data_IF_020638351945
#
_entry.id   IF_020638351945
#
_cell.length_a   1.000
_cell.length_b   1.000
_cell.length_c   1.000
_cell.angle_alpha   90.00
_cell.angle_beta   90.00
_cell.angle_gamma   90.00
#
_symmetry.space_group_name_H-M   'P 1'
#
loop_
_entity.id
_entity.type
_entity.pdbx_description
1 polymer ?
#
# COMPACT_ATOMS: atom_id res chain seq x y z
N UNK A 1 -11.35 9.75 -10.86
CA UNK A 1 -11.45 9.22 -9.27
C UNK A 1 -11.69 7.72 -9.47
N UNK A 2 -11.01 6.93 -9.38
CA UNK A 2 -11.28 5.23 -9.12
C UNK A 2 -11.39 5.25 -7.37
N UNK A 3 -12.00 4.04 -7.14
CA UNK A 3 -12.33 3.28 -5.66
C UNK A 3 -12.45 2.28 -6.14
N UNK A 4 -11.32 1.43 -5.46
CA UNK A 4 -11.52 -0.19 -5.00
C UNK A 4 -11.77 -0.42 -4.16
N UNK A 5 -12.48 -1.66 -3.78
CA UNK A 5 -12.63 -2.23 -2.21
C UNK A 5 -11.98 -3.96 -2.17
N UNK A 6 -11.20 -4.75 -1.38
CA UNK A 6 -10.33 -5.99 -1.63
C UNK A 6 -11.16 -6.42 -0.29
N UNK A 7 -11.49 -7.68 -0.61
CA UNK A 7 -12.32 -8.67 0.80
C UNK A 7 -10.69 -9.29 0.75
N UNK A 8 -10.44 -9.47 1.88
CA UNK A 8 -9.43 -10.58 2.15
C UNK A 8 -10.30 -11.89 3.09
N UNK A 9 -9.85 -12.84 3.08
CA UNK A 9 -10.36 -13.78 4.10
C UNK A 9 -10.30 -13.60 5.27
N UNK A 10 -11.11 -13.64 6.46
CA UNK A 10 -10.89 -13.30 8.13
C UNK A 10 -11.45 -11.89 8.03
N UNK A 11 -12.80 -11.58 6.93
CA UNK A 11 -13.07 -10.13 7.24
C UNK A 11 -12.63 -8.86 6.86
N UNK A 12 -10.76 -8.92 6.59
CA UNK A 12 -10.46 -7.83 6.11
C UNK A 12 -10.87 -7.47 4.99
N UNK A 13 -11.06 -5.78 5.32
CA UNK A 13 -11.37 -5.13 3.78
C UNK A 13 -10.25 -3.96 3.60
N UNK A 14 -9.47 -3.65 2.57
CA UNK A 14 -8.96 -3.01 2.64
C UNK A 14 -9.83 -2.11 1.06
N UNK A 15 -9.62 -0.60 1.16
CA UNK A 15 -10.49 0.55 0.46
C UNK A 15 -9.26 1.01 0.15
N UNK A 16 -9.13 1.71 -1.66
CA UNK A 16 -8.11 2.53 -2.11
C UNK A 16 -8.78 3.16 -3.04
N UNK A 17 -8.58 4.67 -2.34
CA UNK A 17 -9.58 5.57 -3.64
C UNK A 17 -7.57 6.24 -4.09
N UNK A 18 -7.99 6.74 -5.20
CA UNK A 18 -7.05 7.64 -6.33
C UNK A 18 -7.69 8.59 -7.26
N UNK A 19 -7.46 9.74 -6.94
CA UNK A 19 -7.84 10.58 -7.79
C UNK A 19 -7.14 12.04 -7.99
N UNK A 20 -6.03 11.47 -9.40
CA UNK A 20 -5.09 12.33 -10.15
C UNK A 20 -5.63 13.27 -11.08
N UNK A 21 -7.00 14.04 -10.84
CA UNK A 21 -7.55 15.50 -11.33
C UNK A 21 -7.58 16.31 -9.87
N UNK A 22 -7.27 16.25 -8.50
CA UNK A 22 -8.40 16.34 -7.55
C UNK A 22 -7.01 18.11 -7.47
N UNK A 23 -7.48 18.75 -7.85
CA UNK A 23 -7.02 20.67 -7.11
C UNK A 23 -6.21 20.54 -5.74
N UNK A 24 -5.13 19.57 -5.88
CA UNK A 24 -4.85 19.27 -4.24
C UNK A 24 -3.07 18.88 -4.12
N UNK A 25 -2.51 19.07 -3.33
CA UNK A 25 -0.99 18.60 -3.08
C UNK A 25 -0.87 17.12 -3.13
N UNK A 26 -0.03 16.36 -3.95
CA UNK A 26 0.32 14.87 -3.93
C UNK A 26 0.29 14.34 -2.60
N UNK A 27 -0.64 13.33 -1.86
CA UNK A 27 0.06 12.84 -0.58
C UNK A 27 -1.10 11.69 -0.77
N UNK A 28 0.10 10.31 0.17
CA UNK A 28 -0.80 9.80 0.78
C UNK A 28 -1.15 9.23 1.09
N UNK A 29 -2.38 8.65 2.08
CA UNK A 29 -2.64 8.00 3.72
C UNK A 29 -2.95 6.89 3.72
N UNK A 30 -2.47 6.66 4.53
CA UNK A 30 -3.03 4.95 5.24
C UNK A 30 -3.79 5.11 6.41
N UNK A 31 -4.98 4.91 6.67
CA UNK A 31 -5.75 4.07 7.83
C UNK A 31 -5.46 2.58 8.10
N UNK A 32 -5.44 1.98 9.09
CA UNK A 32 -5.66 1.03 9.23
C UNK A 32 -6.33 0.85 10.80
N UNK A 33 -7.75 0.32 10.43
CA UNK A 33 -8.81 0.06 11.74
C UNK A 33 -8.69 -1.18 12.28
N UNK A 34 -8.91 -1.19 13.48
CA UNK A 34 -8.70 -2.63 14.37
C UNK A 34 -9.47 -2.52 15.33
N UNK A 35 -10.24 -4.00 16.42
CA UNK A 35 -10.73 -3.57 17.96
C UNK A 35 -10.02 -2.72 18.75
N UNK A 36 -9.06 -2.84 18.90
CA UNK A 36 -7.96 -2.62 19.28
C UNK A 36 -7.07 -1.81 19.18
N UNK A 37 -7.13 -0.76 18.23
CA UNK A 37 -5.78 0.09 17.46
C UNK A 37 -6.40 0.68 16.22
N UNK A 38 -6.08 1.94 16.26
CA UNK A 38 -6.30 2.57 15.29
C UNK A 38 -5.11 3.36 14.50
N UNK A 39 -4.22 2.68 13.52
CA UNK A 39 -3.12 3.54 12.45
C UNK A 39 -3.34 4.56 11.37
N UNK A 40 -2.51 5.71 12.05
CA UNK A 40 -2.59 6.66 10.71
C UNK A 40 -1.48 7.27 10.04
N UNK A 41 -1.09 7.08 9.23
CA UNK A 41 0.29 7.27 8.31
C UNK A 41 -0.11 8.75 7.42
N UNK A 42 0.11 9.74 7.70
CA UNK A 42 -0.31 10.46 6.53
C UNK A 42 0.90 11.97 6.65
N UNK A 43 0.91 13.26 6.01
CA UNK A 43 1.69 14.17 5.88
C UNK A 43 1.82 14.59 7.29
N UNK A 44 0.88 14.95 7.90
CA UNK A 44 0.46 15.41 9.33
C UNK A 44 1.54 14.69 10.06
N UNK A 45 2.38 13.34 9.94
CA UNK A 45 2.38 12.24 10.62
C UNK A 45 2.32 11.29 10.70
N UNK A 46 2.70 10.21 11.79
CA UNK A 46 2.05 9.00 12.08
C UNK A 46 1.80 9.05 13.50
N UNK A 47 0.12 8.31 13.34
CA UNK A 47 -0.17 8.37 15.02
C UNK A 47 -1.08 7.22 14.82
N UNK A 48 -1.64 7.05 16.32
CA UNK A 48 -2.48 5.84 16.51
C UNK A 48 -3.03 6.13 17.64
N UNK A 49 -4.40 5.43 17.95
CA UNK A 49 -4.80 4.94 19.26
C UNK A 49 -4.84 3.48 19.71
N UNK A 50 -4.42 3.17 20.55
CA UNK A 50 -4.43 1.90 21.17
C UNK A 50 -5.79 1.93 22.53
N UNK A 51 -6.39 1.41 22.70
CA UNK A 51 -7.34 1.32 24.41
C UNK A 51 -7.84 2.95 24.57
N UNK A 52 -7.85 3.44 23.24
CA UNK A 52 -8.13 5.02 23.65
C UNK A 52 -7.32 5.51 23.86
N UNK A 53 -6.13 5.05 23.92
CA UNK A 53 -4.89 6.13 24.30
C UNK A 53 -4.13 6.78 22.97
N UNK A 54 -3.93 8.04 23.03
CA UNK A 54 -3.41 8.63 21.92
C UNK A 54 -1.77 8.11 22.05
N UNK A 55 -1.37 7.32 20.88
CA UNK A 55 0.35 7.16 20.40
C UNK A 55 0.84 7.71 19.27
N UNK A 56 1.82 8.58 19.54
CA UNK A 56 2.46 9.33 18.48
C UNK A 56 3.38 8.06 18.02
N UNK A 57 3.41 7.95 16.92
CA UNK A 57 4.43 6.48 15.82
C UNK A 57 5.20 6.90 15.21
N UNK A 58 6.51 6.60 15.35
CA UNK A 58 7.54 7.00 14.81
C UNK A 58 7.87 7.12 12.88
N UNK A 59 7.04 7.04 12.74
CA UNK A 59 6.77 6.54 10.93
C UNK A 59 7.26 7.53 9.62
N UNK A 60 7.63 7.09 8.76
CA UNK A 60 8.06 7.61 7.56
C UNK A 60 7.41 7.69 6.56
N UNK A 61 7.12 8.91 6.53
CA UNK A 61 5.91 9.58 5.05
C UNK A 61 7.08 9.28 4.14
N UNK A 62 6.20 8.82 2.68
CA UNK A 62 6.65 8.61 1.66
C UNK A 62 7.18 9.61 1.16
N UNK A 63 8.32 9.62 0.93
CA UNK A 63 9.43 10.74 0.31
C UNK A 63 10.33 10.59 -1.25
N UNK A 64 10.90 11.43 -1.62
CA UNK A 64 11.78 11.02 -2.77
C UNK A 64 12.87 10.19 -2.04
N UNK A 65 13.64 10.05 -0.89
CA UNK A 65 14.72 9.80 -0.24
C UNK A 65 14.25 8.59 -0.10
N UNK A 66 13.10 7.85 -0.10
CA UNK A 66 12.75 6.58 -0.08
C UNK A 66 12.96 5.68 -1.28
N UNK A 67 12.27 6.47 -2.17
CA UNK A 67 12.89 5.75 -3.75
C UNK A 67 14.08 5.70 -4.14
N UNK A 68 15.02 6.66 -3.54
CA UNK A 68 16.44 6.28 -3.50
C UNK A 68 16.89 4.88 -2.84
N UNK A 69 16.50 4.64 -1.45
CA UNK A 69 16.77 3.83 -0.88
C UNK A 69 16.38 2.42 -1.57
N UNK A 70 14.98 2.54 -2.23
CA UNK A 70 14.08 1.10 -3.39
C UNK A 70 15.13 1.06 -4.10
N UNK A 71 15.64 1.76 -5.01
CA UNK A 71 16.28 2.12 -6.51
C UNK A 71 18.21 1.18 -5.79
N UNK A 72 18.47 2.13 -4.49
CA UNK A 72 20.05 1.28 -4.13
C UNK A 72 19.72 0.18 -4.00
N UNK A 73 19.02 -0.17 -2.74
CA UNK A 73 18.49 -1.71 -2.78
C UNK A 73 19.12 -2.51 -3.84
N UNK A 74 17.62 -2.25 -4.59
CA UNK A 74 17.86 -3.21 -6.11
C UNK A 74 19.14 -2.72 -6.87
N UNK A 75 20.20 -1.86 -6.78
CA UNK A 75 21.59 -1.84 -7.33
C UNK A 75 22.04 -2.75 -6.70
N UNK A 76 22.24 -2.94 -5.06
CA UNK A 76 23.32 -3.56 -4.12
C UNK A 76 22.96 -5.06 -4.51
N UNK A 77 21.65 -4.86 -4.19
CA UNK A 77 21.42 -6.56 -4.56
C UNK A 77 21.81 -7.46 -5.65
N UNK A 78 21.61 -6.70 -7.10
CA UNK A 78 22.44 -7.54 -8.45
C UNK A 78 23.68 -7.57 -7.94
N UNK A 79 24.61 -6.22 -7.33
CA UNK A 79 25.71 -6.83 -7.13
C UNK A 79 26.42 -7.96 -6.07
N UNK A 80 25.61 -8.13 -5.12
CA UNK A 80 25.48 -8.67 -3.98
C UNK A 80 24.70 -9.94 -4.11
N UNK A 81 24.36 -11.15 -4.38
CA UNK A 81 23.95 -12.49 -4.96
C UNK A 81 23.19 -12.89 -3.52
N UNK A 82 23.37 -12.35 -2.07
CA UNK A 82 23.31 -13.09 -1.15
C UNK A 82 22.03 -11.88 -0.40
N UNK A 83 21.74 -10.95 -0.92
CA UNK A 83 20.87 -9.92 -0.34
C UNK A 83 19.34 -10.56 -0.92
N UNK A 84 18.34 -10.26 0.65
CA UNK A 84 17.32 -10.20 0.23
C UNK A 84 17.21 -8.83 -0.23
N UNK A 85 16.44 -8.81 -1.45
CA UNK A 85 15.72 -7.37 -1.68
C UNK A 85 14.48 -7.16 -1.08
N UNK A 86 14.23 -5.51 -0.87
CA UNK A 86 13.01 -4.90 0.02
C UNK A 86 11.73 -5.76 -0.34
N UNK A 87 11.74 -6.01 -1.75
CA UNK A 87 10.57 -6.48 -2.82
C UNK A 87 10.40 -7.62 -3.88
N UNK A 88 10.81 -8.56 -3.86
CA UNK A 88 11.28 -9.58 -4.66
C UNK A 88 10.26 -9.33 -5.74
N UNK A 89 11.06 -10.39 -7.18
CA UNK A 89 10.36 -10.41 -8.42
C UNK A 89 8.85 -11.10 -8.10
N UNK A 90 8.32 -12.24 -7.36
CA UNK A 90 7.47 -12.69 -7.05
C UNK A 90 6.24 -11.22 -6.29
N UNK A 91 6.73 -10.90 -5.42
CA UNK A 91 5.54 -9.79 -5.08
C UNK A 91 5.36 -8.84 -5.98
N UNK A 92 6.21 -8.19 -7.13
CA UNK A 92 6.06 -7.40 -8.19
C UNK A 92 5.07 -8.22 -9.26
N UNK A 93 5.21 -9.62 -9.41
CA UNK A 93 4.29 -9.96 -10.55
C UNK A 93 2.77 -10.33 -9.59
N UNK A 94 2.61 -10.95 -8.22
CA UNK A 94 1.78 -10.54 -7.05
C UNK A 94 0.49 -9.09 -7.51
N UNK A 95 1.42 -8.12 -7.24
CA UNK A 95 1.37 -6.87 -7.36
C UNK A 95 0.22 -6.26 -8.67
N UNK A 96 1.08 -6.90 -10.03
CA UNK A 96 0.43 -6.86 -11.03
C UNK A 96 -0.83 -7.46 -11.36
N UNK A 97 -0.81 -8.68 -10.71
CA UNK A 97 -2.11 -9.46 -10.83
C UNK A 97 -3.12 -9.17 -10.06
N UNK A 98 -3.08 -7.69 -9.27
CA UNK A 98 -4.00 -7.02 -8.27
C UNK A 98 -4.92 -5.93 -9.39
N UNK A 99 -3.51 -5.44 -10.28
CA UNK A 99 -3.93 -4.62 -11.26
C UNK A 99 -4.58 -5.54 -12.46
N UNK A 100 -4.44 -6.31 -12.83
CA UNK A 100 -5.05 -7.00 -13.60
C UNK A 100 -6.59 -7.24 -13.43
N UNK A 101 -6.67 -7.76 -12.15
CA UNK A 101 -7.96 -8.15 -11.41
C UNK A 101 -8.64 -6.92 -11.14
N UNK A 102 -8.51 -5.60 -11.21
CA UNK A 102 -8.99 -4.30 -10.55
C UNK A 102 -9.45 -4.04 -12.33
N UNK A 103 -8.79 -3.79 -13.32
CA UNK A 103 -9.17 -3.74 -15.13
C UNK A 103 -9.95 -4.49 -15.43
N UNK A 104 -10.20 -5.68 -15.06
CA UNK A 104 -11.20 -6.57 -15.19
C UNK A 104 -12.44 -6.97 -14.37
N UNK A 105 -12.72 -5.77 -12.94
CA UNK A 105 -13.57 -5.95 -12.29
C UNK A 105 -14.02 -4.40 -13.12
N UNK A 106 -13.69 -3.24 -13.23
CA UNK A 106 -13.84 -2.19 -13.92
C UNK A 106 -15.01 -2.34 -15.44
N UNK A 107 -13.89 -3.19 -16.28
CA UNK A 107 -14.95 -3.97 -17.43
C UNK A 107 -15.85 -4.58 -17.20
N UNK A 108 -15.78 -5.53 -16.40
CA UNK A 108 -17.36 -6.62 -15.93
C UNK A 108 -18.25 -5.72 -14.92
N UNK A 109 -17.87 -4.61 -14.54
CA UNK A 109 -18.81 -4.17 -13.59
C UNK A 109 -19.53 -5.32 -12.66
N UNK A 110 -18.69 -5.80 -12.02
CA UNK A 110 -18.60 -7.22 -10.81
C UNK A 110 -17.36 -7.47 -10.62
N UNK A 111 -17.51 -8.30 -9.21
CA UNK A 111 -16.32 -8.53 -8.17
C UNK A 111 -15.78 -9.91 -9.13
N UNK A 112 -14.46 -9.42 -8.98
CA UNK A 112 -13.47 -10.75 -9.67
C UNK A 112 -12.82 -11.32 -8.64
N UNK A 113 -12.17 -12.43 -8.55
CA UNK A 113 -11.06 -13.16 -7.84
C UNK A 113 -9.64 -12.57 -8.45
N UNK A 114 -8.93 -12.56 -7.58
CA UNK A 114 -7.83 -12.32 -8.28
C UNK A 114 -6.91 -13.63 -8.40
N UNK A 115 -6.24 -13.72 -9.20
CA UNK A 115 -5.42 -15.31 -9.55
C UNK A 115 -4.34 -14.29 -9.72
N UNK A 116 -3.26 -14.72 -8.83
CA UNK A 116 -1.88 -14.55 -8.75
C UNK A 116 -1.31 -15.54 -9.94
N UNK A 117 -0.31 -14.51 -10.69
CA UNK A 117 0.72 -15.39 -11.63
C UNK A 117 1.74 -16.26 -11.05
#
# INVERSE_FOLDING_TARGET
LIVMIFKFPGDLIAKITANAGAVYDHFHELKVFSLDKTLVNSRLGSFGYEKNKFVKIKGLYPDKLNRKKLIRDFIDSLKEKKKKHMISFREQLDLMSVCFAVEKALKKKKQVKINYI
#
